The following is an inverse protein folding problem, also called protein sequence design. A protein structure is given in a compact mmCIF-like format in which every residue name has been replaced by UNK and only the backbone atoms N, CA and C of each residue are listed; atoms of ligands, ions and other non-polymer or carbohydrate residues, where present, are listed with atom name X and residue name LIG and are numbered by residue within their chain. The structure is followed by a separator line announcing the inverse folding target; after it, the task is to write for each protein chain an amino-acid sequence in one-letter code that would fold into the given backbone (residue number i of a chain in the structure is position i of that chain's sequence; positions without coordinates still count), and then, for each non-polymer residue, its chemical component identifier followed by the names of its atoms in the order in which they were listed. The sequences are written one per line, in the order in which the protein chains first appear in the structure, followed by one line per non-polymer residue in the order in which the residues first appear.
data_IF_909665676384
#
_entry.id   IF_909665676384
#
_cell.length_a   1.000
_cell.length_b   1.000
_cell.length_c   1.000
_cell.angle_alpha   90.00
_cell.angle_beta   90.00
_cell.angle_gamma   90.00
#
_symmetry.space_group_name_H-M   'P 1'
#
loop_
_entity.id
_entity.type
_entity.pdbx_description
1 polymer ?
#
# COMPACT_ATOMS: atom_id res chain seq x y z
N UNK A 1 -13.78 64.73 57.13
CA UNK A 1 -13.99 63.54 56.95
C UNK A 1 -14.00 63.03 55.23
N UNK A 2 -12.51 62.51 55.22
CA UNK A 2 -12.50 61.65 53.49
C UNK A 2 -13.02 60.18 53.40
N UNK A 3 -13.11 59.77 52.55
CA UNK A 3 -13.58 58.37 51.90
C UNK A 3 -12.26 57.76 51.23
N UNK A 4 -11.46 56.98 52.05
CA UNK A 4 -10.29 55.98 50.77
C UNK A 4 -11.28 55.00 50.20
N UNK A 5 -10.74 55.46 49.32
CA UNK A 5 -11.53 54.64 47.75
C UNK A 5 -10.33 53.09 47.42
N UNK A 6 -10.80 51.98 48.25
CA UNK A 6 -9.39 50.81 47.71
C UNK A 6 -9.34 50.70 46.15
N UNK A 7 -8.53 50.63 45.65
CA UNK A 7 -8.36 49.94 44.06
C UNK A 7 -8.18 48.67 44.52
N UNK A 8 -8.67 47.91 44.16
CA UNK A 8 -8.09 46.30 43.96
C UNK A 8 -7.78 46.64 42.62
N UNK A 9 -6.56 45.83 42.63
CA UNK A 9 -5.66 45.60 41.39
C UNK A 9 -5.78 44.23 41.12
N UNK A 10 -6.49 43.80 40.30
CA UNK A 10 -6.74 42.47 39.65
C UNK A 10 -5.58 41.93 38.65
N UNK A 11 -3.92 41.62 39.20
CA UNK A 11 -3.31 40.95 38.35
C UNK A 11 -3.80 39.69 37.57
N UNK A 12 -3.58 39.80 36.18
CA UNK A 12 -4.16 39.13 35.31
C UNK A 12 -2.48 38.17 35.25
N UNK A 13 -2.85 36.75 35.72
CA UNK A 13 -1.46 35.68 35.50
C UNK A 13 -1.85 34.99 33.86
N UNK A 14 -1.22 35.47 32.98
CA UNK A 14 -1.35 34.87 31.78
C UNK A 14 -0.45 33.59 31.73
N UNK A 15 -0.78 32.16 32.23
CA UNK A 15 0.03 31.43 32.20
C UNK A 15 0.28 30.99 30.85
N UNK A 16 1.34 30.75 30.06
CA UNK A 16 2.39 30.71 29.18
C UNK A 16 2.15 28.87 29.40
N UNK A 17 1.73 28.21 28.74
CA UNK A 17 1.61 27.08 28.49
C UNK A 17 2.80 26.57 27.94
N UNK A 18 3.91 26.09 28.08
CA UNK A 18 4.97 25.68 27.40
C UNK A 18 4.58 23.94 26.95
N UNK A 19 4.60 24.26 25.75
CA UNK A 19 4.51 22.78 25.38
C UNK A 19 5.37 22.38 24.74
N UNK A 20 6.21 21.40 26.01
CA UNK A 20 7.40 20.84 25.95
C UNK A 20 7.31 20.02 24.85
N UNK A 21 8.44 19.54 24.59
CA UNK A 21 9.07 18.66 23.49
C UNK A 21 8.16 17.06 23.62
N UNK A 22 7.10 17.44 22.61
CA UNK A 22 6.08 15.76 22.49
C UNK A 22 7.87 14.79 22.31
N UNK A 23 7.98 14.08 23.28
CA UNK A 23 9.20 12.96 23.03
C UNK A 23 8.14 11.56 21.88
N UNK A 24 9.33 11.62 21.19
CA UNK A 24 8.48 10.40 20.12
C UNK A 24 8.54 9.24 20.75
N UNK A 25 7.38 8.47 21.14
CA UNK A 25 6.77 7.03 21.78
C UNK A 25 7.43 6.03 21.08
N UNK A 26 8.25 5.45 21.67
CA UNK A 26 8.72 4.18 20.85
C UNK A 26 7.16 3.49 20.54
N UNK A 27 7.39 2.32 19.08
CA UNK A 27 6.44 1.65 18.32
C UNK A 27 5.90 0.34 19.45
N UNK A 28 4.87 0.17 20.03
CA UNK A 28 4.55 -1.28 20.65
C UNK A 28 5.57 -2.49 19.82
N UNK A 29 6.23 -3.09 20.85
CA UNK A 29 6.71 -4.24 20.76
C UNK A 29 5.98 -5.06 18.51
N UNK A 30 5.11 -5.15 18.90
CA UNK A 30 4.73 -5.85 17.88
C UNK A 30 4.68 -5.55 16.77
N UNK A 31 4.14 -3.81 16.55
CA UNK A 31 4.73 -2.57 14.91
C UNK A 31 6.29 -2.67 15.23
N UNK A 32 6.87 -3.08 16.10
CA UNK A 32 8.45 -3.15 15.70
C UNK A 32 9.12 -3.69 15.20
N UNK A 33 8.49 -5.17 15.37
CA UNK A 33 8.74 -6.59 14.89
C UNK A 33 7.90 -6.61 13.33
N UNK A 34 6.88 -6.22 13.24
CA UNK A 34 6.22 -6.01 11.85
C UNK A 34 7.08 -5.12 10.84
N UNK A 35 7.99 -4.05 11.48
CA UNK A 35 8.45 -3.10 10.49
C UNK A 35 9.39 -4.23 10.10
N UNK A 36 10.10 -4.68 11.18
CA UNK A 36 11.76 -4.92 11.17
C UNK A 36 11.11 -6.52 9.89
N UNK A 37 10.36 -7.00 9.95
CA UNK A 37 10.67 -8.06 8.99
C UNK A 37 9.96 -7.73 7.83
N UNK A 38 9.14 -6.45 7.61
CA UNK A 38 9.04 -5.93 6.22
C UNK A 38 10.33 -5.28 5.85
N UNK A 39 11.01 -4.76 6.70
CA UNK A 39 12.58 -4.36 5.86
C UNK A 39 13.54 -5.55 5.58
N UNK A 40 13.65 -7.00 6.35
CA UNK A 40 13.89 -7.77 6.04
C UNK A 40 13.33 -8.33 4.71
N UNK A 41 12.27 -8.46 4.11
CA UNK A 41 11.47 -9.17 2.87
C UNK A 41 11.87 -8.17 2.14
N UNK A 42 11.60 -6.68 2.63
CA UNK A 42 12.36 -5.79 0.91
C UNK A 42 13.04 -6.04 0.82
N UNK A 43 14.59 -5.89 1.74
CA UNK A 43 16.17 -6.22 1.24
C UNK A 43 16.11 -7.94 0.85
N UNK A 44 15.86 -8.80 1.50
CA UNK A 44 16.14 -10.44 0.78
C UNK A 44 15.22 -11.11 0.27
N UNK A 45 13.84 -11.10 -0.06
CA UNK A 45 13.14 -12.11 -0.54
C UNK A 45 13.03 -11.57 -2.06
N UNK A 46 12.95 -12.65 -2.75
CA UNK A 46 13.00 -13.00 -4.24
C UNK A 46 12.04 -12.19 -5.01
N UNK A 47 11.27 -12.20 -4.08
CA UNK A 47 9.38 -11.47 -4.74
C UNK A 47 9.06 -10.02 -4.23
N UNK A 48 10.72 -9.30 -4.15
CA UNK A 48 10.41 -7.77 -3.07
C UNK A 48 10.12 -6.95 -4.79
N UNK A 49 9.40 -6.02 -3.88
CA UNK A 49 8.87 -4.80 -5.06
C UNK A 49 10.86 -3.96 -5.92
N UNK A 50 12.16 -4.84 -4.80
CA UNK A 50 12.55 -4.19 -4.85
C UNK A 50 13.76 -5.13 -6.53
N UNK A 51 13.07 -6.17 -6.04
CA UNK A 51 14.15 -7.14 -7.10
C UNK A 51 13.16 -6.94 -7.98
N UNK A 52 11.91 -6.56 -8.80
CA UNK A 52 11.08 -6.29 -9.80
C UNK A 52 12.02 -5.54 -10.95
N UNK A 53 11.99 -6.44 -11.91
CA UNK A 53 12.29 -6.23 -13.46
C UNK A 53 11.26 -5.82 -14.45
N UNK A 54 10.26 -6.67 -14.17
CA UNK A 54 9.40 -5.87 -15.17
C UNK A 54 7.69 -6.48 -14.13
N UNK A 55 6.81 -6.14 -14.59
CA UNK A 55 5.14 -6.35 -14.63
C UNK A 55 4.39 -6.08 -15.79
N UNK A 56 4.09 -7.18 -16.26
CA UNK A 56 3.50 -6.83 -17.71
C UNK A 56 2.48 -8.06 -18.10
N UNK A 57 1.05 -7.60 -18.89
CA UNK A 57 -0.31 -8.47 -19.65
C UNK A 57 0.31 -9.37 -20.35
N UNK A 58 0.20 -10.23 -19.63
CA UNK A 58 0.85 -11.66 -20.41
C UNK A 58 0.47 -11.71 -22.12
N UNK A 59 -0.97 -11.59 -22.06
CA UNK A 59 -1.99 -11.29 -23.43
C UNK A 59 -2.18 -13.02 -24.30
N UNK A 60 -1.70 -12.78 -25.64
CA UNK A 60 -1.60 -13.74 -26.00
C UNK A 60 -0.68 -14.39 -26.06
N UNK A 61 0.44 -14.04 -25.84
CA UNK A 61 2.15 -14.42 -25.42
C UNK A 61 3.18 -13.20 -25.42
N UNK A 62 3.34 -13.43 -24.30
CA UNK A 62 4.86 -12.78 -23.88
C UNK A 62 6.19 -12.84 -24.09
N UNK A 63 7.02 -12.51 -24.56
CA UNK A 63 8.40 -13.44 -25.06
C UNK A 63 9.15 -12.72 -23.50
N UNK A 64 9.77 -13.63 -23.35
CA UNK A 64 11.14 -13.78 -22.22
C UNK A 64 12.15 -14.06 -22.71
N UNK A 65 13.60 -13.76 -22.28
CA UNK A 65 14.86 -14.14 -22.77
C UNK A 65 16.05 -12.88 -22.96
N UNK A 66 16.52 -13.27 -25.03
CA UNK A 66 17.02 -12.04 -25.45
C UNK A 66 16.49 -10.76 -25.46
N UNK A 67 17.51 -10.42 -26.01
CA UNK A 67 17.67 -8.67 -25.70
C UNK A 67 15.76 -7.68 -26.86
N UNK A 68 15.72 -9.04 -27.71
CA UNK A 68 14.09 -8.53 -28.66
C UNK A 68 13.04 -9.27 -27.87
N UNK A 69 13.83 -9.85 -26.90
CA UNK A 69 12.45 -10.35 -26.22
C UNK A 69 11.40 -8.83 -25.81
N UNK A 70 10.01 -9.24 -24.99
CA UNK A 70 8.85 -7.92 -24.43
C UNK A 70 9.97 -8.14 -23.33
N UNK A 71 10.70 -8.99 -22.68
CA UNK A 71 11.16 -9.23 -21.17
C UNK A 71 12.59 -9.43 -21.87
N UNK A 72 13.58 -8.64 -21.97
CA UNK A 72 14.99 -9.06 -21.57
C UNK A 72 15.39 -9.87 -20.38
N UNK A 73 15.61 -10.84 -20.44
CA UNK A 73 16.49 -11.75 -19.15
C UNK A 73 17.85 -12.41 -19.82
N UNK A 74 19.05 -11.39 -18.95
CA UNK A 74 20.05 -11.94 -19.33
C UNK A 74 20.47 -13.06 -19.10
N UNK A 75 20.77 -13.93 -19.98
CA UNK A 75 21.34 -15.53 -19.56
C UNK A 75 20.28 -16.45 -19.75
N UNK A 76 19.37 -15.86 -19.89
CA UNK A 76 17.85 -17.25 -20.16
C UNK A 76 17.66 -16.98 -21.74
N UNK A 77 17.30 -18.33 -21.92
CA UNK A 77 16.99 -18.98 -23.46
C UNK A 77 15.83 -18.06 -23.68
N UNK A 78 15.06 -17.77 -25.06
CA UNK A 78 13.67 -17.33 -25.43
C UNK A 78 12.64 -18.54 -24.59
N UNK A 79 12.02 -17.56 -23.73
CA UNK A 79 10.48 -18.60 -23.16
C UNK A 79 9.41 -17.46 -23.98
N UNK A 80 8.00 -18.17 -23.83
CA UNK A 80 7.09 -17.86 -24.13
C UNK A 80 6.12 -17.73 -22.82
N UNK A 81 5.32 -16.71 -22.25
CA UNK A 81 4.45 -16.62 -20.97
C UNK A 81 2.99 -16.55 -22.15
N UNK A 82 1.73 -17.58 -21.88
CA UNK A 82 0.74 -17.27 -22.59
C UNK A 82 -0.62 -17.33 -21.88
N UNK A 83 -1.56 -16.93 -22.14
CA UNK A 83 -2.93 -17.22 -21.58
C UNK A 83 -3.82 -18.12 -22.23
N UNK A 84 -4.37 -18.85 -21.52
CA UNK A 84 -5.39 -19.55 -22.65
C UNK A 84 -6.71 -20.50 -21.57
N UNK A 85 -7.89 -20.20 -21.99
CA UNK A 85 -8.88 -20.16 -20.97
C UNK A 85 -8.56 -20.24 -19.41
N UNK A 86 -8.04 -18.90 -19.04
CA UNK A 86 -7.80 -18.56 -17.56
C UNK A 86 -6.23 -19.54 -17.13
N UNK A 87 -5.87 -20.06 -17.88
CA UNK A 87 -4.52 -21.06 -17.56
C UNK A 87 -3.18 -20.21 -18.06
N UNK A 88 -2.34 -20.30 -17.48
CA UNK A 88 -1.37 -19.82 -17.43
C UNK A 88 -0.26 -20.80 -17.84
N UNK A 89 0.92 -20.49 -19.10
CA UNK A 89 1.86 -21.64 -19.14
C UNK A 89 2.84 -20.92 -19.57
N UNK A 90 3.86 -21.35 -19.02
CA UNK A 90 5.66 -20.93 -19.94
C UNK A 90 6.18 -21.86 -20.44
N UNK A 91 6.59 -21.65 -21.65
CA UNK A 91 7.36 -22.55 -22.78
C UNK A 91 8.40 -21.81 -23.14
N UNK A 92 9.50 -22.90 -23.57
CA UNK A 92 10.70 -22.99 -23.72
C UNK A 92 11.86 -24.06 -24.07
N UNK A 93 12.52 -23.68 -24.20
CA UNK A 93 13.64 -25.38 -24.76
C UNK A 93 13.54 -26.35 -24.29
N UNK A 94 13.61 -26.31 -23.47
CA UNK A 94 13.69 -27.57 -22.03
C UNK A 94 12.51 -27.79 -21.07
N UNK A 95 11.21 -26.53 -21.12
CA UNK A 95 10.02 -26.21 -20.73
C UNK A 95 9.07 -26.49 -20.87
N UNK A 96 8.11 -26.66 -20.74
CA UNK A 96 6.68 -26.58 -20.82
C UNK A 96 5.47 -26.93 -19.42
N UNK A 97 4.94 -26.16 -19.27
CA UNK A 97 4.46 -26.21 -17.60
C UNK A 97 3.34 -25.03 -17.51
N UNK A 98 2.63 -25.31 -16.47
CA UNK A 98 1.38 -24.34 -15.74
C UNK A 98 2.17 -23.32 -15.49
N UNK A 99 1.87 -22.34 -14.81
CA UNK A 99 2.16 -20.94 -14.13
C UNK A 99 0.95 -20.47 -13.13
N UNK A 100 0.95 -21.20 -12.39
CA UNK A 100 -0.28 -21.50 -10.86
C UNK A 100 -0.15 -19.62 -10.65
N UNK A 101 -1.31 -19.25 -10.51
CA UNK A 101 -0.63 -17.67 -9.91
C UNK A 101 -1.01 -17.37 -8.41
N UNK A 102 -0.04 -16.63 -8.14
CA UNK A 102 0.56 -16.75 -6.78
C UNK A 102 1.59 -17.35 -6.18
N UNK A 103 1.90 -18.12 -7.37
CA UNK A 103 3.35 -19.56 -6.97
C UNK A 103 3.94 -19.05 -7.92
N UNK A 104 5.13 -17.93 -7.16
CA UNK A 104 6.77 -17.84 -8.03
C UNK A 104 7.18 -19.33 -8.66
N UNK A 105 7.87 -18.61 -9.62
CA UNK A 105 9.12 -20.09 -9.99
C UNK A 105 10.21 -19.57 -10.35
N UNK A 106 11.86 -20.36 -10.37
CA UNK A 106 12.53 -19.69 -10.69
C UNK A 106 12.31 -20.07 -12.34
N UNK A 107 13.19 -19.40 -13.03
CA UNK A 107 13.48 -18.87 -14.18
C UNK A 107 15.09 -18.65 -14.47
N UNK A 108 16.03 -19.41 -14.83
CA UNK A 108 17.52 -19.14 -14.67
C UNK A 108 17.55 -18.63 -13.54
N UNK A 109 18.47 -17.08 -13.44
CA UNK A 109 18.70 -16.38 -11.50
C UNK A 109 17.63 -15.43 -11.46
N UNK A 110 16.05 -15.61 -12.30
CA UNK A 110 15.19 -14.67 -12.32
C UNK A 110 13.90 -15.60 -11.48
N UNK A 111 12.75 -15.16 -10.58
CA UNK A 111 11.54 -15.62 -10.22
C UNK A 111 10.52 -14.45 -11.29
N UNK A 112 9.50 -15.29 -11.74
CA UNK A 112 8.63 -15.00 -12.29
C UNK A 112 7.09 -15.49 -11.54
N UNK A 113 6.28 -14.49 -11.50
CA UNK A 113 5.12 -15.29 -11.47
C UNK A 113 3.62 -14.79 -11.72
N UNK A 114 2.85 -15.32 -12.24
CA UNK A 114 1.22 -14.59 -12.39
C UNK A 114 0.54 -14.38 -11.33
N UNK A 115 -0.32 -13.15 -11.66
CA UNK A 115 -0.91 -12.73 -10.92
C UNK A 115 -2.38 -12.54 -12.07
N UNK A 116 -3.69 -11.51 -11.88
CA UNK A 116 -4.16 -10.72 -12.04
C UNK A 116 -5.69 -11.94 -12.21
N UNK A 117 -6.96 -11.16 -12.85
CA UNK A 117 -7.93 -11.75 -12.91
C UNK A 117 -8.02 -12.73 -14.89
N UNK A 118 -8.40 -13.42 -14.89
CA UNK A 118 -8.66 -14.67 -16.39
C UNK A 118 -9.00 -13.23 -17.68
N UNK A 119 -8.38 -14.06 -18.01
CA UNK A 119 -8.23 -12.67 -19.30
C UNK A 119 -7.35 -11.27 -19.22
N UNK A 120 -6.86 -10.84 -17.70
CA UNK A 120 -5.90 -9.81 -17.82
C UNK A 120 -4.60 -10.12 -17.17
N UNK A 121 -4.42 -11.45 -16.98
CA UNK A 121 -3.06 -12.06 -16.49
C UNK A 121 -1.83 -11.34 -16.43
N UNK A 122 -1.33 -11.09 -15.57
CA UNK A 122 0.02 -10.25 -15.49
C UNK A 122 1.41 -11.24 -15.16
N UNK A 123 2.47 -11.29 -15.95
CA UNK A 123 3.65 -11.77 -15.27
C UNK A 123 4.42 -10.22 -14.60
N UNK A 124 4.78 -11.32 -13.56
CA UNK A 124 5.69 -10.05 -12.61
C UNK A 124 7.35 -10.95 -12.89
N UNK A 125 8.16 -10.02 -13.29
CA UNK A 125 9.35 -10.88 -13.41
C UNK A 125 10.73 -10.06 -12.11
N UNK A 126 10.87 -10.59 -11.34
CA UNK A 126 12.13 -10.28 -10.05
C UNK A 126 13.46 -10.45 -11.08
N UNK A 127 14.30 -9.62 -10.90
CA UNK A 127 15.93 -9.77 -10.79
C UNK A 127 17.06 -10.39 -9.26
N UNK A 128 17.84 -10.78 -9.57
CA UNK A 128 19.03 -11.01 -8.24
C UNK A 128 19.59 -9.43 -7.66
N UNK A 129 19.07 -8.60 -8.61
CA UNK A 129 19.75 -7.44 -8.26
C UNK A 129 18.48 -6.45 -7.33
N UNK A 130 18.87 -5.65 -6.67
CA UNK A 130 18.21 -4.69 -5.75
C UNK A 130 18.26 -3.44 -6.16
N UNK A 131 16.94 -2.39 -6.53
CA UNK A 131 16.77 -0.96 -6.29
C UNK A 131 16.60 -0.41 -6.16
N UNK A 132 16.58 0.60 -5.09
CA UNK A 132 15.82 1.17 -4.83
C UNK A 132 15.97 1.55 -3.19
N UNK A 133 15.21 2.46 -2.40
CA UNK A 133 15.75 2.53 -0.75
C UNK A 133 14.57 2.00 0.22
N UNK A 134 15.14 0.85 0.85
CA UNK A 134 13.84 0.55 1.84
C UNK A 134 12.94 1.12 2.50
N UNK A 135 12.01 0.69 3.52
CA UNK A 135 11.21 1.25 3.93
C UNK A 135 11.68 2.01 5.14
N UNK A 136 10.91 3.27 5.15
CA UNK A 136 10.87 4.37 6.37
C UNK A 136 9.89 4.80 6.99
N UNK A 137 9.94 5.40 8.10
CA UNK A 137 8.50 5.09 8.87
C UNK A 137 8.20 6.65 9.49
N UNK A 138 6.92 7.14 9.61
CA UNK A 138 7.25 8.62 10.75
C UNK A 138 7.45 7.77 11.76
N UNK A 139 7.62 9.13 13.45
CA UNK A 139 7.37 8.31 14.44
C UNK A 139 5.88 7.75 14.80
N UNK A 140 5.95 6.74 15.87
CA UNK A 140 4.65 5.83 16.17
C UNK A 140 3.76 7.39 16.72
N UNK A 141 2.52 7.52 16.44
CA UNK A 141 1.69 8.60 16.76
C UNK A 141 -0.09 7.67 17.35
N UNK A 142 0.15 7.07 18.84
CA UNK A 142 -0.89 6.35 19.36
C UNK A 142 -2.04 7.15 19.43
N UNK A 143 -2.45 8.42 18.47
CA UNK A 143 -3.41 9.18 18.58
C UNK A 143 -3.86 9.56 17.11
N UNK A 144 -3.58 8.31 16.59
CA UNK A 144 -4.01 7.89 15.00
C UNK A 144 -4.08 6.26 14.96
N UNK A 145 -4.20 5.90 16.22
CA UNK A 145 -4.76 4.34 16.37
C UNK A 145 -6.53 4.40 16.39
N UNK A 146 -7.34 3.98 16.05
CA UNK A 146 -8.62 4.13 16.03
C UNK A 146 -8.90 2.61 16.18
N UNK A 147 -10.45 2.58 16.98
CA UNK A 147 -11.45 1.26 17.37
C UNK A 147 -12.63 1.53 17.10
N UNK A 148 -12.95 1.13 16.50
CA UNK A 148 -14.61 1.15 16.35
C UNK A 148 -15.75 0.34 15.32
N UNK A 149 -16.96 0.56 15.31
CA UNK A 149 -17.76 -0.24 14.40
C UNK A 149 -17.18 -0.04 12.99
N UNK A 150 -17.67 -0.95 12.13
CA UNK A 150 -17.82 -0.87 10.52
C UNK A 150 -19.20 -0.68 10.12
N UNK A 151 -19.42 0.12 9.49
CA UNK A 151 -21.29 0.54 8.86
C UNK A 151 -20.90 -0.71 7.16
N UNK A 152 -22.24 -1.15 7.49
CA UNK A 152 -22.84 -1.39 5.78
C UNK A 152 -22.20 -0.80 4.61
N UNK A 153 -21.77 -1.34 3.88
CA UNK A 153 -21.54 -0.82 2.29
C UNK A 153 -22.86 0.16 1.95
N UNK A 154 -22.33 1.26 1.45
CA UNK A 154 -23.95 1.61 1.00
C UNK A 154 -24.70 1.19 -0.23
N UNK A 155 -23.72 0.76 -1.15
CA UNK A 155 -23.62 -0.15 -1.91
C UNK A 155 -23.01 -2.00 -2.38
N UNK A 156 -23.55 -2.83 -1.81
CA UNK A 156 -23.09 -3.87 -1.83
C UNK A 156 -22.50 -4.77 -3.13
N UNK A 157 -21.53 -4.97 -3.06
CA UNK A 157 -20.43 -5.37 -4.43
C UNK A 157 -19.63 -5.74 -4.58
N UNK A 158 -18.79 -5.68 -5.97
CA UNK A 158 -17.74 -6.07 -6.41
C UNK A 158 -17.51 -5.12 -6.97
N UNK A 159 -16.16 -4.42 -7.05
CA UNK A 159 -15.36 -3.67 -7.94
C UNK A 159 -14.27 -4.01 -8.54
N UNK A 160 -13.27 -4.01 -9.35
CA UNK A 160 -12.26 -4.17 -10.06
C UNK A 160 -11.58 -2.82 -9.29
N UNK A 161 -10.23 -2.79 -8.85
CA UNK A 161 -8.78 -2.35 -8.45
C UNK A 161 -7.84 -2.96 -8.58
N UNK A 162 -7.05 -1.83 -8.40
CA UNK A 162 -5.35 -2.65 -8.28
C UNK A 162 -4.96 -2.69 -6.99
N UNK A 163 -4.36 -3.88 -6.74
CA UNK A 163 -3.71 -4.25 -4.86
C UNK A 163 -2.60 -3.58 -4.87
N UNK A 164 -1.72 -3.71 -3.47
CA UNK A 164 -0.99 -3.06 -3.14
C UNK A 164 0.30 -3.18 -3.65
N UNK A 165 0.35 -4.45 -5.14
CA UNK A 165 1.07 -4.61 -5.86
C UNK A 165 1.06 -4.82 -7.59
N UNK A 166 -0.04 -3.79 -7.49
CA UNK A 166 -0.37 -3.24 -8.76
C UNK A 166 -0.94 -4.60 -9.50
N UNK A 167 -1.28 -5.39 -8.97
CA UNK A 167 -2.11 -6.53 -9.67
C UNK A 167 -4.11 -6.18 -9.21
N UNK A 168 -4.42 -6.15 -10.52
CA UNK A 168 -5.60 -6.37 -10.80
C UNK A 168 -6.58 -7.49 -10.01
N UNK A 169 -7.39 -7.05 -9.42
CA UNK A 169 -8.09 -7.79 -8.33
C UNK A 169 -9.66 -7.55 -8.42
N UNK A 170 -10.64 -8.39 -8.25
CA UNK A 170 -12.14 -8.10 -7.95
C UNK A 170 -11.90 -8.06 -6.33
N UNK A 171 -12.52 -6.79 -6.05
CA UNK A 171 -12.21 -6.32 -4.59
C UNK A 171 -14.10 -7.03 -4.01
N UNK A 172 -14.52 -7.14 -3.04
CA UNK A 172 -15.65 -6.61 -2.61
C UNK A 172 -15.82 -5.41 -1.39
N UNK A 173 -16.65 -4.70 -1.75
CA UNK A 173 -17.24 -3.62 -0.80
C UNK A 173 -17.57 -4.26 0.83
N UNK A 174 -16.76 -3.99 1.59
CA UNK A 174 -17.00 -4.70 2.98
C UNK A 174 -18.01 -3.54 4.12
N UNK A 175 -17.60 -2.69 3.86
CA UNK A 175 -18.52 -1.38 4.52
C UNK A 175 -17.61 0.31 4.42
N UNK A 176 -17.87 1.01 5.80
CA UNK A 176 -17.67 2.31 5.81
C UNK A 176 -17.10 2.33 7.46
N UNK A 177 -15.58 2.88 7.67
CA UNK A 177 -15.42 3.20 9.24
C UNK A 177 -15.55 4.93 9.24
N UNK A 178 -15.60 5.11 10.36
CA UNK A 178 -15.88 6.68 10.56
C UNK A 178 -14.40 6.95 11.55
N UNK A 179 -13.54 7.70 11.39
CA UNK A 179 -12.93 8.36 12.26
C UNK A 179 -12.48 9.23 12.41
N UNK A 180 -12.60 10.46 13.69
CA UNK A 180 -12.16 11.84 13.87
C UNK A 180 -10.77 11.58 13.59
N UNK A 181 -10.12 12.40 12.57
CA UNK A 181 -9.23 13.10 12.17
C UNK A 181 -9.04 14.64 11.54
N UNK A 182 -8.04 15.67 11.69
CA UNK A 182 -7.89 16.99 11.58
C UNK A 182 -9.50 17.52 12.21
N UNK A 183 -9.77 17.20 13.40
CA UNK A 183 -11.48 17.96 13.86
C UNK A 183 -12.58 17.85 13.33
N UNK A 184 -12.56 16.93 12.44
CA UNK A 184 -13.77 16.40 11.44
C UNK A 184 -13.91 14.74 11.35
N UNK A 185 -14.65 14.41 11.59
CA UNK A 185 -15.17 13.06 11.35
C UNK A 185 -14.96 12.37 9.66
N UNK A 186 -14.22 11.62 9.20
CA UNK A 186 -13.86 11.00 7.76
C UNK A 186 -14.16 9.69 7.96
N UNK A 187 -15.16 9.46 7.24
CA UNK A 187 -15.74 8.26 6.36
C UNK A 187 -14.82 7.32 5.51
N UNK A 188 -14.16 6.53 5.34
CA UNK A 188 -13.24 5.52 4.84
C UNK A 188 -13.92 4.20 4.64
N UNK A 189 -14.14 4.28 2.75
CA UNK A 189 -14.71 2.81 2.06
C UNK A 189 -13.60 1.92 2.58
N UNK A 190 -13.91 0.77 3.21
CA UNK A 190 -13.59 -0.70 3.15
C UNK A 190 -13.66 -1.22 2.04
N UNK A 191 -12.40 -2.04 1.55
CA UNK A 191 -12.51 -3.25 0.63
C UNK A 191 -12.07 -4.43 1.02
N UNK A 192 -12.55 -5.30 0.98
CA UNK A 192 -12.16 -6.81 1.40
C UNK A 192 -11.61 -7.32 -0.22
N UNK A 193 -10.33 -7.46 0.02
CA UNK A 193 -8.80 -7.70 -0.98
C UNK A 193 -8.47 -9.07 -1.26
N UNK A 194 -9.23 -9.87 -1.76
CA UNK A 194 -8.17 -11.19 -2.43
C UNK A 194 -6.89 -10.95 -2.15
N UNK A 195 -6.22 -12.05 -1.22
CA UNK A 195 -5.08 -11.94 -0.91
C UNK A 195 -4.09 -13.78 -1.33
N UNK A 196 -5.20 -14.88 -1.52
CA UNK A 196 -4.64 -15.95 -1.82
C UNK A 196 -6.03 -16.69 -2.01
N UNK A 197 -6.19 -17.65 -2.30
CA UNK A 197 -7.03 -19.07 -2.61
C UNK A 197 -8.74 -18.49 -1.86
N UNK A 198 -8.36 -18.71 -0.28
CA UNK A 198 -9.53 -18.38 0.43
C UNK A 198 -9.26 -17.62 1.01
N UNK A 199 -8.48 -17.00 1.26
CA UNK A 199 -7.61 -15.23 1.94
C UNK A 199 -7.66 -14.52 1.60
N UNK A 200 -8.14 -13.47 2.54
CA UNK A 200 -8.76 -11.84 2.09
C UNK A 200 -8.22 -11.17 3.03
N UNK A 201 -7.80 -9.59 2.73
CA UNK A 201 -7.83 -8.36 3.83
C UNK A 201 -9.07 -7.77 3.90
N UNK A 202 -9.02 -6.60 4.95
CA UNK A 202 -9.84 -5.41 4.61
C UNK A 202 -9.18 -4.46 4.83
N UNK A 203 -9.30 -4.00 3.70
CA UNK A 203 -7.56 -2.80 3.01
C UNK A 203 -8.71 -0.95 3.27
N UNK A 204 -8.04 -0.05 3.25
CA UNK A 204 -8.63 1.15 3.08
C UNK A 204 -7.50 1.76 2.30
N UNK A 205 -7.68 2.14 1.54
CA UNK A 205 -6.59 2.48 -0.08
C UNK A 205 -6.91 4.31 -0.11
N UNK A 206 -6.20 5.08 0.76
CA UNK A 206 -6.63 6.33 1.07
C UNK A 206 -5.33 7.85 0.63
N UNK A 207 -5.59 9.05 0.26
CA UNK A 207 -5.01 9.81 0.62
C UNK A 207 -4.99 10.51 1.31
N UNK A 208 -4.19 11.59 1.64
CA UNK A 208 -4.06 12.44 3.23
C UNK A 208 -3.33 13.61 2.88
N UNK A 209 -3.44 15.03 3.62
CA UNK A 209 -2.45 15.75 3.44
C UNK A 209 -0.62 15.91 3.40
N UNK A 210 -0.54 14.49 3.52
CA UNK A 210 1.11 14.47 3.38
C UNK A 210 1.55 13.56 1.55
N UNK A 211 0.66 13.75 0.95
CA UNK A 211 1.13 13.40 -0.23
C UNK A 211 1.79 13.73 -1.23
N UNK A 212 2.82 13.39 -1.59
CA UNK A 212 3.92 13.92 -2.41
C UNK A 212 4.80 15.32 -1.56
N UNK A 213 4.45 14.96 -0.18
CA UNK A 213 5.30 15.88 0.74
C UNK A 213 5.49 14.78 2.38
N UNK A 214 5.60 14.36 1.97
CA UNK A 214 6.77 13.03 3.28
C UNK A 214 5.63 11.94 2.81
N UNK A 215 4.94 11.76 2.27
CA UNK A 215 4.47 10.47 1.50
C UNK A 215 4.01 10.36 0.14
N UNK A 216 3.86 8.53 -0.18
CA UNK A 216 4.01 8.47 -1.93
C UNK A 216 2.80 9.25 -2.61
N UNK A 217 2.70 10.04 -3.59
CA UNK A 217 2.25 11.10 -4.24
C UNK A 217 0.60 10.17 -4.41
N UNK A 218 0.31 8.83 -4.97
CA UNK A 218 -0.30 8.33 -4.79
C UNK A 218 -1.60 7.80 -3.97
N UNK A 219 -0.79 7.88 -2.73
CA UNK A 219 -1.89 7.28 -1.55
C UNK A 219 -1.14 6.10 -0.64
N UNK A 220 -1.91 5.66 0.21
CA UNK A 220 -0.91 4.74 1.25
C UNK A 220 -2.30 3.85 1.07
N UNK A 221 -1.78 2.23 1.25
CA UNK A 221 -2.64 1.22 1.97
C UNK A 221 -2.51 1.38 3.45
N UNK A 222 -3.76 0.85 3.87
CA UNK A 222 -3.63 0.21 5.85
C UNK A 222 -4.93 -0.67 6.02
N UNK A 223 -4.49 -1.91 6.07
CA UNK A 223 -5.22 -2.95 6.77
C UNK A 223 -6.13 -2.97 7.44
N UNK A 224 -7.39 -2.72 8.13
CA UNK A 224 -8.38 -2.90 9.12
C UNK A 224 -8.57 -4.32 9.70
N UNK A 225 -8.00 -4.01 10.85
CA UNK A 225 -7.97 -5.70 11.71
C UNK A 225 -9.50 -5.83 12.66
N UNK A 226 -10.16 -7.08 12.55
CA UNK A 226 -11.26 -7.43 13.05
C UNK A 226 -10.63 -7.76 14.65
N UNK A 227 -11.68 -7.13 15.50
CA UNK A 227 -11.40 -6.95 17.07
C UNK A 227 -12.86 -7.72 17.23
N UNK A 228 -12.64 -8.25 18.56
CA UNK A 228 -13.69 -8.71 19.10
C UNK A 228 -15.13 -7.97 19.49
N UNK A 229 -16.46 -8.33 19.40
CA UNK A 229 -17.50 -7.49 19.58
C UNK A 229 -17.55 -6.77 18.15
N UNK A 230 -17.66 -7.38 16.82
CA UNK A 230 -18.01 -6.67 15.86
C UNK A 230 -17.04 -5.35 15.47
N UNK A 231 -16.23 -4.98 16.56
CA UNK A 231 -15.08 -3.87 16.25
C UNK A 231 -14.05 -4.26 14.85
N UNK A 232 -13.75 -2.89 14.78
CA UNK A 232 -12.13 -2.94 13.89
C UNK A 232 -11.16 -1.46 14.71
N UNK A 233 -10.14 -2.34 14.40
CA UNK A 233 -8.72 -2.18 14.59
C UNK A 233 -8.13 -0.93 13.12
N UNK A 234 -8.15 0.71 13.27
CA UNK A 234 -7.56 1.13 11.93
C UNK A 234 -6.54 1.55 12.42
N UNK A 235 -5.00 1.25 12.36
CA UNK A 235 -3.50 2.17 12.87
C UNK A 235 -3.36 2.27 11.91
N UNK A 236 -3.37 4.19 11.58
CA UNK A 236 -2.07 4.48 10.61
C UNK A 236 -0.66 4.32 10.68
N UNK A 237 -0.32 3.84 11.82
CA UNK A 237 1.19 3.66 12.12
C UNK A 237 1.42 2.27 11.18
N UNK A 238 0.54 1.40 10.61
CA UNK A 238 0.76 0.06 9.59
C UNK A 238 0.55 0.70 8.36
N UNK A 239 0.01 1.63 8.08
CA UNK A 239 -0.27 2.56 6.52
C UNK A 239 1.41 2.09 5.73
N UNK A 240 0.87 1.57 4.40
CA UNK A 240 2.09 1.13 3.47
C UNK A 240 2.05 1.82 2.17
N UNK A 241 2.96 1.95 1.90
CA UNK A 241 3.14 2.31 0.35
C UNK A 241 3.33 1.19 -0.67
N UNK A 242 1.89 1.63 -1.80
CA UNK A 242 2.15 0.59 -2.78
C UNK A 242 3.31 0.18 -3.52
N UNK A 243 3.65 -0.68 -4.27
CA UNK A 243 5.16 -1.34 -4.74
C UNK A 243 5.32 -1.12 -5.90
N UNK A 244 4.72 0.26 -6.46
CA UNK A 244 5.36 1.49 -7.77
C UNK A 244 6.00 2.67 -6.63
N UNK A 245 5.86 3.06 -5.62
CA UNK A 245 6.51 3.17 -4.74
C UNK A 245 8.36 3.22 -4.93
N UNK A 246 8.09 1.90 -4.71
CA UNK A 246 9.82 1.11 -4.83
C UNK A 246 10.07 0.72 -5.98
N UNK A 247 9.64 0.66 -7.11
CA UNK A 247 10.04 0.21 -8.56
C UNK A 247 8.68 0.65 -9.61
N UNK A 248 9.56 1.34 -10.94
CA UNK A 248 8.36 1.77 -11.79
C UNK A 248 7.66 0.40 -12.67
N UNK A 249 8.22 -0.78 -12.55
CA UNK A 249 7.63 -2.06 -12.96
C UNK A 249 6.49 -2.09 -12.90
N UNK A 250 5.88 -1.27 -11.76
CA UNK A 250 4.55 -1.89 -10.81
C UNK A 250 3.51 -0.66 -11.32
N UNK A 251 2.51 -1.02 -12.11
CA UNK A 251 1.72 0.05 -11.99
C UNK A 251 0.92 0.60 -10.73
N UNK A 252 0.77 1.97 -10.96
CA UNK A 252 0.04 2.82 -9.16
C UNK A 252 -1.18 2.59 -9.84
N UNK A 253 -2.10 2.24 -8.06
CA UNK A 253 -3.62 1.79 -8.04
C UNK A 253 -3.77 3.90 -7.75
N UNK A 254 -5.15 3.66 -8.43
CA UNK A 254 -5.79 5.26 -8.02
C UNK A 254 -6.50 4.72 -6.76
N UNK A 255 -6.41 6.14 -6.02
CA UNK A 255 -6.73 6.16 -4.78
C UNK A 255 -8.59 6.25 -4.85
N UNK A 256 -9.10 5.36 -4.07
CA UNK A 256 -10.61 5.01 -4.69
C UNK A 256 -10.90 6.41 -3.95
N UNK A 257 -12.06 6.85 -4.57
CA UNK A 257 -13.28 7.54 -4.87
C UNK A 257 -13.85 8.06 -3.22
N UNK A 258 -13.85 9.24 -2.40
CA UNK A 258 -13.88 9.26 -1.18
C UNK A 258 -12.97 8.96 -0.40
N UNK A 259 -11.74 8.10 -0.09
CA UNK A 259 -10.89 8.08 0.66
C UNK A 259 -10.09 8.76 0.69
N UNK A 260 -10.40 10.30 0.92
CA UNK A 260 -9.48 11.52 0.95
C UNK A 260 -9.44 12.22 2.17
N UNK A 261 -8.64 12.31 3.20
CA UNK A 261 -8.46 12.58 4.30
C UNK A 261 -8.00 14.33 4.27
N UNK A 262 -8.59 15.27 4.25
CA UNK A 262 -7.73 16.62 4.30
C UNK A 262 -7.56 17.28 5.73
N UNK A 263 -6.50 16.02 6.12
CA UNK A 263 -5.69 16.18 7.21
C UNK A 263 -4.19 15.46 6.62
N UNK A 264 -3.13 16.20 7.39
CA UNK A 264 -2.12 15.19 7.36
C UNK A 264 -1.79 14.31 8.71
N UNK A 265 -1.88 12.58 7.87
CA UNK A 265 -1.88 11.56 8.47
C UNK A 265 0.22 10.95 8.77
N UNK A 266 0.64 11.55 9.46
CA UNK A 266 1.86 11.68 9.91
C UNK A 266 2.37 10.50 10.40
N UNK A 267 1.56 9.16 10.12
CA UNK A 267 2.06 7.93 9.86
C UNK A 267 2.69 6.46 9.08
N UNK A 268 2.53 5.75 9.79
CA UNK A 268 3.31 4.82 8.74
C UNK A 268 4.27 5.15 8.27
N UNK A 269 4.30 4.54 7.03
CA UNK A 269 5.12 4.57 5.89
C UNK A 269 5.82 5.95 5.11
N UNK A 270 7.20 6.57 5.22
CA UNK A 270 6.89 7.71 4.52
C UNK A 270 7.84 7.18 2.90
N UNK A 271 7.66 8.11 2.38
CA UNK A 271 8.11 8.54 0.74
C UNK A 271 9.18 9.52 0.74
N UNK A 272 10.71 9.44 0.61
CA UNK A 272 11.67 9.55 0.77
C UNK A 272 12.07 10.39 -0.34
N UNK A 273 11.17 10.45 -1.35
CA UNK A 273 11.69 10.58 -2.77
C UNK A 273 12.92 9.88 -3.45
N UNK A 274 13.20 9.36 -4.62
CA UNK A 274 13.42 8.61 -5.02
C UNK A 274 13.43 8.14 -6.60
N UNK A 275 13.19 8.85 -7.51
CA UNK A 275 13.43 8.46 -9.11
C UNK A 275 11.98 7.79 -9.73
N UNK A 276 10.87 8.36 -9.52
CA UNK A 276 9.73 7.98 -10.25
C UNK A 276 8.93 9.52 -10.18
N UNK A 277 8.48 9.96 -11.42
CA UNK A 277 7.86 10.85 -11.67
C UNK A 277 6.78 10.47 -11.12
N UNK A 278 5.77 11.64 -10.67
CA UNK A 278 4.40 11.31 -10.08
C UNK A 278 3.72 10.64 -11.77
N UNK A 279 2.29 9.85 -11.12
CA UNK A 279 2.12 9.49 -12.42
C UNK A 279 1.09 10.72 -13.18
N UNK A 280 0.97 10.69 -14.36
CA UNK A 280 -0.01 11.84 -15.28
C UNK A 280 -0.88 11.90 -14.32
N UNK A 281 -1.30 13.26 -13.71
CA UNK A 281 -2.38 13.84 -13.32
C UNK A 281 -3.76 13.54 -14.33
N UNK A 282 -4.53 12.00 -14.13
CA UNK A 282 -5.36 12.19 -15.12
C UNK A 282 -6.16 10.85 -15.58
N UNK A 283 -6.10 10.24 -14.74
CA UNK A 283 -6.65 8.88 -14.42
C UNK A 283 -7.66 8.39 -13.64
N UNK A 284 -8.47 9.46 -13.92
CA UNK A 284 -9.97 8.85 -13.20
C UNK A 284 -10.64 7.52 -13.84
N UNK A 285 -10.60 6.66 -13.51
CA UNK A 285 -11.62 5.54 -13.47
C UNK A 285 -13.28 5.80 -13.61
N UNK A 286 -13.60 6.11 -14.95
CA UNK A 286 -14.75 6.00 -15.12
C UNK A 286 -15.61 4.88 -14.42
#
# INVERSE_FOLDING_TARGET
MIPYRCVCVLSLITGIALAGPVLAQSPPPELARDRAAYADWLAAAPNSPLAAVAQQLIGPGLRLGPADSDVPLKGVAEHRVSERDGLVRLEGPDVSRPLVPGRPIELGKYFISAGGLPGRRVLAVYGPERAGKGASYYPYDPGLVFSGPMSPPDRPGRVRVLALDGIEVEAAEAGTVSVPIGGRTVRLTVRRIPTGEDESELEIYFRDGTNGDGTYPAGRFVTLVPLPGGRYRLDFNRARNPFCAYSSAFPCPAPWRGNTIDARVEAGERYLGGGLSAPPAGLEAK
#
